data_IF_602111465148
#
_entry.id   IF_602111465148
#
_cell.length_a   1.000
_cell.length_b   1.000
_cell.length_c   1.000
_cell.angle_alpha   90.00
_cell.angle_beta   90.00
_cell.angle_gamma   90.00
#
_symmetry.space_group_name_H-M   'P 1'
#
loop_
_entity.id
_entity.type
_entity.pdbx_description
1 polymer ?
#
# COMPACT_ATOMS: atom_id res chain seq x y z
N UNK A 1 25.90 -71.06 15.52
CA UNK A 1 25.55 -72.01 17.03
C UNK A 1 24.12 -71.45 17.06
N UNK A 2 23.04 -72.40 17.27
CA UNK A 2 21.64 -71.79 17.48
C UNK A 2 21.02 -71.00 16.11
N UNK A 3 19.57 -71.10 15.35
CA UNK A 3 18.58 -71.99 15.62
C UNK A 3 18.05 -71.32 16.77
N UNK A 4 16.39 -71.12 16.71
CA UNK A 4 15.42 -71.13 15.64
C UNK A 4 13.99 -70.02 16.41
N UNK A 5 12.76 -69.91 15.54
CA UNK A 5 12.22 -70.39 14.12
C UNK A 5 10.89 -69.11 14.55
N UNK A 6 9.75 -68.86 13.89
CA UNK A 6 9.37 -69.92 12.39
C UNK A 6 8.81 -69.14 11.27
N UNK A 7 8.70 -69.12 10.57
CA UNK A 7 7.78 -69.04 9.33
C UNK A 7 6.56 -68.36 9.63
N UNK A 8 5.77 -67.51 8.29
CA UNK A 8 4.87 -67.84 7.29
C UNK A 8 3.36 -68.22 7.36
N UNK A 9 2.61 -67.57 6.62
CA UNK A 9 1.87 -68.08 6.22
C UNK A 9 0.32 -67.80 6.39
N UNK A 10 -0.59 -66.71 5.88
CA UNK A 10 -1.41 -66.66 4.37
C UNK A 10 -2.91 -66.79 5.08
N UNK A 11 -4.18 -66.23 4.60
CA UNK A 11 -5.53 -66.42 4.39
C UNK A 11 -6.33 -65.63 5.19
N UNK A 12 -7.30 -65.03 4.54
CA UNK A 12 -8.96 -64.27 4.62
C UNK A 12 -9.68 -64.95 5.43
N UNK A 13 -10.13 -63.48 6.34
CA UNK A 13 -11.17 -63.44 6.80
C UNK A 13 -12.15 -61.75 6.24
N UNK A 14 -13.31 -61.55 5.19
CA UNK A 14 -14.33 -61.68 4.57
C UNK A 14 -15.17 -60.70 5.71
N UNK A 15 -15.87 -60.45 4.75
CA UNK A 15 -17.74 -58.94 5.28
C UNK A 15 -17.48 -59.83 6.51
N UNK A 16 -18.35 -58.71 7.36
CA UNK A 16 -19.69 -58.39 7.66
C UNK A 16 -20.07 -57.16 7.84
N UNK A 17 -21.49 -56.96 7.70
CA UNK A 17 -22.41 -55.75 6.95
C UNK A 17 -23.32 -55.29 8.18
N UNK A 18 -23.02 -54.92 9.43
CA UNK A 18 -24.18 -55.02 10.27
C UNK A 18 -23.58 -53.08 10.82
N UNK A 19 -24.77 -52.30 10.14
CA UNK A 19 -25.21 -51.07 10.85
C UNK A 19 -25.98 -50.39 9.65
N UNK A 20 -25.79 -50.30 8.42
CA UNK A 20 -26.59 -50.10 7.28
C UNK A 20 -28.08 -49.99 7.56
N UNK A 21 -28.68 -50.52 8.25
CA UNK A 21 -30.17 -50.45 8.92
C UNK A 21 -31.11 -49.87 9.19
N UNK A 22 -30.42 -48.94 10.11
CA UNK A 22 -31.38 -48.53 11.12
C UNK A 22 -31.50 -47.04 10.94
N UNK A 23 -32.03 -46.03 9.96
CA UNK A 23 -32.66 -44.69 9.46
C UNK A 23 -33.55 -45.24 8.40
N UNK A 24 -33.86 -46.51 7.86
CA UNK A 24 -34.73 -46.53 6.66
C UNK A 24 -36.01 -46.36 6.68
N UNK A 25 -36.82 -45.22 7.43
CA UNK A 25 -38.29 -45.21 7.88
C UNK A 25 -38.95 -43.91 8.39
N UNK A 26 -38.53 -42.77 7.58
CA UNK A 26 -39.35 -41.25 7.80
C UNK A 26 -39.12 -40.29 6.42
N UNK A 27 -38.06 -40.24 5.55
CA UNK A 27 -38.86 -39.82 4.26
C UNK A 27 -39.32 -40.22 3.17
N UNK A 28 -40.22 -40.79 3.12
CA UNK A 28 -41.39 -40.62 1.98
C UNK A 28 -42.64 -39.55 2.23
N UNK A 29 -42.57 -38.13 1.89
CA UNK A 29 -43.50 -37.36 1.59
C UNK A 29 -42.96 -36.07 1.37
N UNK A 30 -41.56 -35.61 1.89
CA UNK A 30 -40.84 -34.38 1.21
C UNK A 30 -40.18 -34.17 0.20
N UNK A 31 -40.90 -34.51 -0.81
CA UNK A 31 -40.12 -34.31 -2.66
C UNK A 31 -40.81 -34.68 -3.29
N UNK A 32 -41.71 -34.03 -3.39
CA UNK A 32 -43.21 -34.12 -4.69
C UNK A 32 -43.09 -32.31 -5.23
N UNK A 33 -42.48 -31.00 -4.68
CA UNK A 33 -42.53 -30.27 -5.20
C UNK A 33 -40.61 -29.58 -5.39
N UNK A 34 -40.05 -30.48 -5.87
CA UNK A 34 -38.26 -29.78 -6.28
C UNK A 34 -38.24 -28.89 -6.87
N UNK A 35 -39.26 -28.18 -7.67
CA UNK A 35 -39.03 -27.10 -8.70
C UNK A 35 -39.36 -26.04 -7.83
N UNK A 36 -40.51 -26.17 -6.91
CA UNK A 36 -40.80 -25.34 -5.82
C UNK A 36 -39.65 -24.39 -5.28
N UNK A 37 -38.84 -25.48 -4.66
CA UNK A 37 -37.73 -25.30 -4.01
C UNK A 37 -36.46 -24.86 -4.76
N UNK A 38 -35.97 -25.26 -6.04
CA UNK A 38 -35.53 -24.35 -7.37
C UNK A 38 -35.82 -23.24 -7.55
N UNK A 39 -37.37 -22.94 -7.46
CA UNK A 39 -37.56 -21.50 -7.49
C UNK A 39 -37.55 -20.89 -6.38
N UNK A 40 -37.48 -21.19 -5.15
CA UNK A 40 -37.42 -20.72 -4.22
C UNK A 40 -35.65 -20.30 -4.05
N UNK A 41 -35.17 -21.26 -4.12
CA UNK A 41 -33.65 -20.88 -4.41
C UNK A 41 -33.02 -20.01 -5.56
N UNK A 42 -34.15 -19.39 -6.88
CA UNK A 42 -33.44 -18.70 -7.47
C UNK A 42 -34.44 -17.46 -6.84
N UNK A 43 -35.35 -17.94 -6.30
CA UNK A 43 -36.26 -16.28 -6.06
C UNK A 43 -34.78 -15.57 -4.55
N UNK A 44 -35.05 -16.37 -4.14
CA UNK A 44 -33.31 -15.77 -3.08
C UNK A 44 -32.56 -15.26 -3.43
N UNK A 45 -32.08 -15.95 -4.53
CA UNK A 45 -30.63 -15.68 -5.54
C UNK A 45 -30.69 -14.32 -5.96
N UNK A 46 -32.55 -13.95 -6.57
CA UNK A 46 -32.60 -12.73 -7.52
C UNK A 46 -32.84 -11.74 -6.27
N UNK A 47 -33.03 -11.86 -4.93
CA UNK A 47 -32.97 -11.36 -3.70
C UNK A 47 -32.21 -11.04 -3.28
N UNK A 48 -30.74 -11.56 -3.51
CA UNK A 48 -29.60 -10.81 -3.27
C UNK A 48 -29.24 -10.31 -4.59
N UNK A 49 -30.22 -8.74 -4.68
CA UNK A 49 -30.16 -7.55 -5.54
C UNK A 49 -28.62 -7.01 -4.17
N UNK A 50 -28.12 -6.41 -5.43
CA UNK A 50 -26.89 -5.51 -5.08
C UNK A 50 -27.70 -4.51 -3.93
N UNK A 51 -26.87 -4.82 -2.60
CA UNK A 51 -26.66 -3.72 -2.00
C UNK A 51 -26.15 -2.24 -2.47
N UNK A 52 -26.42 -1.57 -2.55
CA UNK A 52 -25.52 -0.13 -3.05
C UNK A 52 -24.71 -0.14 -2.76
N UNK A 53 -23.17 -0.04 -3.70
CA UNK A 53 -21.92 0.35 -3.10
C UNK A 53 -22.23 1.69 -3.18
N UNK A 54 -21.63 2.37 -1.72
CA UNK A 54 -21.54 3.98 -1.52
C UNK A 54 -20.27 4.21 -2.27
N UNK A 55 -20.64 4.98 -2.61
CA UNK A 55 -19.39 6.38 -3.29
C UNK A 55 -18.13 5.99 -2.45
N UNK A 56 -16.82 5.25 -2.96
CA UNK A 56 -15.84 5.72 -2.37
C UNK A 56 -14.76 6.20 -2.87
N UNK A 57 -13.81 6.82 -2.63
CA UNK A 57 -12.43 7.53 -3.27
C UNK A 57 -11.10 6.93 -2.40
N UNK A 58 -10.33 6.71 -3.53
CA UNK A 58 -9.06 6.40 -2.79
C UNK A 58 -8.43 7.19 -1.43
N UNK A 59 -7.60 5.73 -0.75
CA UNK A 59 -7.19 6.78 0.54
C UNK A 59 -6.23 7.86 0.66
N UNK A 60 -5.94 8.04 -0.49
CA UNK A 60 -4.89 9.34 -0.63
C UNK A 60 -5.71 10.68 -0.62
N UNK A 61 -7.29 10.49 -0.20
CA UNK A 61 -8.60 11.61 -0.20
C UNK A 61 -9.02 11.29 1.15
N UNK A 62 -8.00 11.86 2.13
CA UNK A 62 -8.62 12.45 3.63
C UNK A 62 -8.64 13.64 4.27
N UNK A 63 -9.32 13.39 5.37
CA UNK A 63 -9.14 14.54 6.14
C UNK A 63 -7.45 15.19 6.04
N UNK A 64 -6.84 16.47 6.56
CA UNK A 64 -6.13 17.32 6.18
C UNK A 64 -5.07 17.29 4.78
N UNK A 65 -5.34 16.84 3.87
CA UNK A 65 -4.85 16.20 2.31
C UNK A 65 -4.88 18.09 1.48
N UNK A 66 -3.64 17.92 1.15
CA UNK A 66 -3.27 19.31 -0.01
C UNK A 66 -3.50 18.71 -1.26
N UNK A 67 -4.00 19.36 -1.81
CA UNK A 67 -4.15 19.49 -4.10
C UNK A 67 -3.37 20.70 -4.24
N UNK A 68 -2.98 19.84 -5.55
CA UNK A 68 -2.15 20.47 -6.47
C UNK A 68 -3.00 21.98 -6.57
N UNK A 69 -2.51 23.44 -6.39
CA UNK A 69 -3.23 24.89 -7.20
C UNK A 69 -2.33 24.82 -8.45
N UNK A 70 -3.62 25.89 -9.03
CA UNK A 70 -3.07 26.27 -10.18
C UNK A 70 -2.99 25.37 -11.39
N UNK A 71 -3.56 23.94 -11.36
CA UNK A 71 -4.22 23.61 -12.28
C UNK A 71 -5.26 22.36 -12.41
N UNK A 72 -5.63 21.90 -13.19
CA UNK A 72 -7.06 21.20 -12.93
C UNK A 72 -6.79 20.18 -11.93
N UNK A 73 -8.30 20.14 -11.04
CA UNK A 73 -8.08 19.70 -9.87
C UNK A 73 -9.21 18.15 -9.92
N UNK A 74 -8.36 17.18 -10.64
CA UNK A 74 -8.82 15.90 -11.01
C UNK A 74 -9.70 15.39 -9.53
N UNK A 75 -11.00 14.83 -8.88
CA UNK A 75 -11.58 14.33 -7.86
C UNK A 75 -11.91 13.05 -8.48
N UNK A 76 -11.61 11.84 -8.19
CA UNK A 76 -12.31 10.04 -8.78
C UNK A 76 -12.10 9.27 -7.75
N UNK A 77 -12.94 7.98 -8.22
CA UNK A 77 -13.39 7.35 -7.24
C UNK A 77 -13.68 6.10 -8.00
N UNK A 78 -14.91 5.27 -7.15
CA UNK A 78 -15.92 4.60 -7.29
C UNK A 78 -17.23 4.51 -6.67
N UNK A 79 -18.31 3.98 -7.71
CA UNK A 79 -19.39 4.30 -7.20
C UNK A 79 -20.16 2.81 -7.73
N UNK A 80 -21.66 3.21 -7.76
CA UNK A 80 -22.51 2.19 -8.61
C UNK A 80 -22.92 2.38 -9.86
N UNK A 81 -22.70 1.95 -10.58
CA UNK A 81 -22.75 2.36 -12.46
C UNK A 81 -23.52 3.29 -12.23
N UNK A 82 -24.08 4.19 -13.21
CA UNK A 82 -24.92 5.29 -13.32
C UNK A 82 -25.26 6.07 -12.56
N UNK A 83 -24.63 5.83 -11.04
CA UNK A 83 -25.00 7.23 -10.29
C UNK A 83 -24.32 8.35 -10.67
N UNK A 84 -25.70 9.13 -10.28
CA UNK A 84 -24.87 10.52 -10.50
C UNK A 84 -23.90 11.33 -9.32
N UNK A 85 -22.79 11.37 -9.58
CA UNK A 85 -21.78 12.34 -8.63
C UNK A 85 -22.19 13.78 -8.85
N UNK A 86 -21.84 14.45 -7.44
CA UNK A 86 -21.60 16.15 -7.74
C UNK A 86 -20.57 16.00 -6.18
N UNK A 87 -19.58 17.16 -7.10
CA UNK A 87 -18.38 17.40 -6.61
C UNK A 87 -17.86 18.62 -6.57
N UNK A 88 -17.95 19.07 -5.01
CA UNK A 88 -17.38 20.50 -4.32
C UNK A 88 -16.36 20.77 -3.49
N UNK A 89 -15.39 21.62 -3.82
CA UNK A 89 -14.38 22.29 -3.34
C UNK A 89 -14.42 23.75 -3.39
N UNK A 90 -14.22 24.54 -2.08
CA UNK A 90 -14.44 25.87 -1.88
C UNK A 90 -15.59 26.63 -3.35
N UNK A 91 -14.81 27.05 -4.18
CA UNK A 91 -16.18 28.12 -5.13
C UNK A 91 -15.80 26.74 -6.69
N UNK A 92 -15.38 25.88 -6.78
CA UNK A 92 -15.73 24.68 -7.51
C UNK A 92 -16.62 23.80 -7.21
N UNK A 93 -17.12 23.55 -8.24
CA UNK A 93 -18.07 22.43 -8.67
C UNK A 93 -18.45 21.67 -9.69
N UNK A 94 -18.53 20.85 -10.05
CA UNK A 94 -18.92 19.63 -10.99
C UNK A 94 -19.19 18.45 -10.65
N UNK A 95 -20.55 18.26 -12.24
CA UNK A 95 -20.73 16.96 -11.54
C UNK A 95 -20.12 15.54 -12.78
N UNK A 96 -20.62 14.31 -12.20
CA UNK A 96 -19.67 13.11 -13.01
C UNK A 96 -21.46 11.79 -13.19
N UNK A 97 -21.15 11.11 -13.42
CA UNK A 97 -21.82 9.84 -13.89
C UNK A 97 -21.14 8.89 -14.19
N UNK A 98 -21.19 7.38 -13.11
CA UNK A 98 -20.53 6.57 -12.91
C UNK A 98 -20.52 5.35 -13.88
N UNK A 99 -19.48 5.33 -14.41
CA UNK A 99 -19.26 4.00 -15.53
C UNK A 99 -19.41 2.52 -15.24
N UNK A 100 -19.76 2.04 -16.45
CA UNK A 100 -20.19 0.68 -16.20
C UNK A 100 -19.05 0.01 -15.79
N UNK A 101 -17.96 0.43 -15.44
CA UNK A 101 -16.93 -0.35 -14.34
C UNK A 101 -16.53 0.61 -13.14
N UNK A 102 -17.90 0.74 -12.28
CA UNK A 102 -17.98 1.41 -12.00
C UNK A 102 -16.89 2.83 -11.44
N UNK A 103 -16.67 3.74 -12.64
CA UNK A 103 -15.46 4.60 -11.82
C UNK A 103 -16.34 5.89 -12.23
N UNK A 104 -16.04 6.54 -11.59
CA UNK A 104 -16.30 7.78 -11.85
C UNK A 104 -14.83 9.18 -11.61
N UNK A 105 -15.12 10.27 -12.49
CA UNK A 105 -13.91 11.49 -12.26
C UNK A 105 -14.77 12.73 -12.46
N UNK A 106 -14.24 13.66 -11.87
CA UNK A 106 -15.02 15.00 -11.89
C UNK A 106 -13.33 15.71 -12.45
N UNK A 107 -13.66 16.85 -12.95
CA UNK A 107 -12.91 18.02 -13.41
C UNK A 107 -13.23 19.24 -12.96
N UNK A 108 -12.42 19.23 -11.97
CA UNK A 108 -12.99 20.99 -10.94
C UNK A 108 -12.21 21.80 -11.53
N UNK A 109 -12.41 23.12 -12.07
CA UNK A 109 -11.41 24.46 -12.38
C UNK A 109 -9.71 24.54 -11.83
N UNK A 110 -9.11 25.18 -12.43
CA UNK A 110 -8.19 25.48 -11.44
C UNK A 110 -7.78 26.73 -10.43
N UNK A 111 -7.95 26.15 -9.05
CA UNK A 111 -7.81 27.17 -8.04
C UNK A 111 -6.00 27.56 -7.39
N UNK A 112 -6.47 28.83 -6.87
CA UNK A 112 -5.10 29.17 -6.32
C UNK A 112 -4.38 28.72 -4.88
N UNK A 113 -3.64 28.57 -4.66
CA UNK A 113 -3.13 28.46 -3.40
C UNK A 113 -4.18 28.87 -2.30
N UNK A 114 -4.38 28.58 -0.96
CA UNK A 114 -5.47 28.69 0.07
C UNK A 114 -5.85 27.12 0.71
N UNK A 115 -7.09 28.23 1.68
CA UNK A 115 -7.94 26.49 2.68
C UNK A 115 -7.67 27.66 3.93
N UNK A 116 -8.33 26.57 5.15
CA UNK A 116 -9.19 25.41 4.56
C UNK A 116 -10.40 25.39 3.92
N UNK A 117 -10.40 24.29 3.03
CA UNK A 117 -11.85 24.07 2.24
C UNK A 117 -12.09 22.63 2.65
N UNK A 118 -13.32 22.80 2.30
CA UNK A 118 -14.04 21.08 2.36
C UNK A 118 -14.46 20.51 0.77
N UNK A 119 -13.58 19.42 0.70
CA UNK A 119 -14.18 18.60 -0.31
C UNK A 119 -15.60 17.81 -0.04
N UNK A 120 -16.56 18.20 -0.56
CA UNK A 120 -18.15 17.37 -1.12
C UNK A 120 -17.89 16.67 -1.89
N UNK A 121 -18.49 15.44 -1.55
CA UNK A 121 -18.86 14.16 -2.46
C UNK A 121 -20.07 13.38 -2.44
N UNK A 122 -21.36 14.44 -2.93
CA UNK A 122 -22.77 13.88 -2.95
C UNK A 122 -22.71 12.75 -4.57
N UNK A 123 -22.99 11.28 -3.53
CA UNK A 123 -23.62 10.32 -4.58
C UNK A 123 -25.11 10.17 -3.94
N UNK A 124 -25.34 8.63 -3.73
CA UNK A 124 -26.20 8.15 -3.03
C UNK A 124 -26.18 8.73 -1.31
N UNK A 125 -24.83 8.59 -1.02
CA UNK A 125 -24.52 8.77 0.49
C UNK A 125 -23.32 10.32 0.01
N UNK A 126 -23.57 10.75 1.19
CA UNK A 126 -21.96 12.38 1.03
C UNK A 126 -21.07 11.93 2.06
N UNK A 127 -19.92 11.78 0.98
CA UNK A 127 -18.79 12.18 2.24
C UNK A 127 -18.26 13.26 1.63
N UNK A 128 -17.26 13.45 3.09
CA UNK A 128 -17.09 15.39 3.21
C UNK A 128 -15.76 15.19 3.98
N UNK A 129 -14.55 15.60 3.47
CA UNK A 129 -13.35 16.07 3.80
C UNK A 129 -13.00 17.28 3.85
N UNK A 130 -12.12 17.18 5.43
CA UNK A 130 -12.43 18.66 6.16
C UNK A 130 -10.41 18.72 6.26
N UNK A 131 -10.68 20.37 6.59
CA UNK A 131 -9.03 20.98 5.98
C UNK A 131 -8.09 20.59 4.88
N UNK A 132 -8.77 20.30 3.58
CA UNK A 132 -8.42 20.84 2.15
C UNK A 132 -7.45 21.25 2.19
N UNK A 133 -6.51 21.62 1.97
CA UNK A 133 -5.48 22.46 1.24
C UNK A 133 -4.93 22.78 0.13
N UNK A 134 -5.37 23.99 -0.89
CA UNK A 134 -4.83 24.17 -2.13
C UNK A 134 -2.99 24.44 -2.06
N UNK A 135 -2.14 23.79 -2.51
CA UNK A 135 -0.88 24.44 -2.65
C UNK A 135 -0.20 23.73 -3.88
N UNK A 136 1.43 23.50 -3.13
CA UNK A 136 2.56 22.33 -3.76
C UNK A 136 1.88 21.24 -2.91
N UNK A 137 2.15 20.26 -4.52
CA UNK A 137 2.10 18.64 -3.44
C UNK A 137 3.45 18.21 -4.37
N UNK A 138 4.07 17.35 -3.60
CA UNK A 138 5.72 16.52 -4.26
C UNK A 138 5.51 15.23 -3.26
N UNK A 139 6.16 14.29 -4.51
CA UNK A 139 6.31 12.94 -4.08
C UNK A 139 7.64 12.41 -3.52
N UNK A 140 7.91 12.63 -2.41
CA UNK A 140 8.88 12.05 -1.79
C UNK A 140 9.38 10.38 -2.07
N UNK A 141 10.96 10.24 -2.77
CA UNK A 141 10.16 8.35 -3.30
C UNK A 141 12.18 8.12 -3.38
N UNK A 142 12.12 6.83 -2.96
CA UNK A 142 13.41 6.28 -3.20
C UNK A 142 13.51 5.45 -2.18
N UNK A 143 14.64 5.17 -1.12
CA UNK A 143 15.28 3.90 -0.66
C UNK A 143 15.60 4.56 1.44
N UNK A 144 16.05 4.00 1.65
CA UNK A 144 16.72 4.24 3.57
C UNK A 144 16.67 5.48 3.63
N UNK A 145 17.44 6.20 2.76
CA UNK A 145 17.65 7.67 2.86
C UNK A 145 17.11 8.48 2.68
N UNK A 146 15.53 8.18 2.23
CA UNK A 146 14.45 8.95 2.22
C UNK A 146 13.73 8.69 3.06
N UNK A 147 13.35 7.27 3.68
CA UNK A 147 12.86 7.17 4.94
C UNK A 147 13.53 7.80 6.31
N UNK A 148 14.91 7.93 5.88
CA UNK A 148 15.25 8.12 7.16
C UNK A 148 14.85 9.28 8.43
N UNK A 149 14.26 8.88 9.35
CA UNK A 149 13.71 10.25 10.01
C UNK A 149 14.28 11.00 10.50
N UNK A 150 13.60 12.24 10.84
CA UNK A 150 13.99 13.53 11.08
C UNK A 150 14.71 13.36 13.10
N UNK A 151 13.85 12.48 13.50
CA UNK A 151 14.34 12.09 15.14
C UNK A 151 15.85 11.44 15.32
N UNK A 152 16.50 11.07 14.07
CA UNK A 152 17.44 10.64 13.64
C UNK A 152 18.57 11.57 13.47
N UNK A 153 17.96 12.88 12.63
CA UNK A 153 19.06 13.71 12.10
C UNK A 153 19.56 14.66 12.95
N UNK A 154 21.01 15.30 12.45
CA UNK A 154 21.77 16.09 13.19
C UNK A 154 20.85 17.46 13.80
N UNK A 155 20.55 17.83 14.73
CA UNK A 155 19.83 18.67 15.13
C UNK A 155 18.40 18.30 15.36
N UNK A 156 17.95 17.52 15.21
CA UNK A 156 16.34 17.09 15.57
C UNK A 156 15.95 18.19 16.66
N UNK A 157 17.10 17.19 17.87
CA UNK A 157 17.08 18.13 19.22
C UNK A 157 16.53 19.74 19.39
N UNK A 158 17.15 20.86 18.28
CA UNK A 158 16.44 21.93 17.95
C UNK A 158 15.29 22.16 16.77
N UNK A 159 15.11 21.47 16.00
CA UNK A 159 14.08 21.75 14.73
C UNK A 159 12.62 21.17 15.30
N UNK A 160 13.03 19.61 16.04
CA UNK A 160 11.55 19.22 16.65
C UNK A 160 10.60 19.90 17.45
N UNK A 161 11.11 20.48 18.24
CA UNK A 161 10.48 21.43 19.11
C UNK A 161 10.00 23.04 18.05
N UNK A 162 10.07 23.17 17.36
CA UNK A 162 10.27 24.27 16.18
C UNK A 162 8.84 24.27 14.77
N UNK A 163 9.21 22.48 14.57
CA UNK A 163 8.75 22.48 13.62
C UNK A 163 6.88 22.62 13.52
N UNK A 164 6.64 23.63 13.81
CA UNK A 164 4.93 23.82 14.13
C UNK A 164 4.96 24.72 12.81
N UNK A 165 4.16 23.71 11.50
CA UNK A 165 4.04 24.11 10.46
C UNK A 165 2.68 24.05 10.07
N UNK A 166 1.56 24.16 10.35
CA UNK A 166 -0.23 23.69 10.26
C UNK A 166 -0.60 24.08 8.79
N UNK A 167 0.30 24.15 7.68
CA UNK A 167 0.06 24.48 6.72
C UNK A 167 1.20 23.37 5.74
N UNK A 168 1.74 23.00 6.26
CA UNK A 168 2.61 21.64 5.58
C UNK A 168 1.74 20.19 6.69
N UNK A 169 1.79 19.68 4.82
CA UNK A 169 1.04 18.27 5.34
C UNK A 169 2.21 16.96 4.44
N UNK A 170 2.10 15.58 5.28
CA UNK A 170 2.85 14.71 5.19
C UNK A 170 1.91 13.42 5.14
N UNK A 171 1.72 12.45 3.59
CA UNK A 171 1.12 11.20 3.86
C UNK A 171 2.29 10.61 3.40
N UNK A 172 2.31 9.08 4.21
CA UNK A 172 3.21 8.06 4.24
C UNK A 172 2.15 7.32 3.37
N UNK A 173 3.09 6.63 2.56
CA UNK A 173 2.18 5.37 1.63
C UNK A 173 2.46 4.30 2.71
N UNK A 174 1.24 3.25 2.89
CA UNK A 174 1.79 2.00 3.38
C UNK A 174 2.31 1.01 2.75
N UNK A 175 3.68 0.39 3.64
CA UNK A 175 4.42 -0.94 2.58
C UNK A 175 3.23 -1.87 2.14
N UNK A 176 3.11 -1.86 1.14
CA UNK A 176 2.83 -2.96 0.41
C UNK A 176 3.16 -3.83 -0.71
N UNK A 177 3.97 -5.10 -0.76
CA UNK A 177 4.59 -5.64 -1.92
C UNK A 177 3.50 -6.13 -2.97
N UNK A 178 3.63 -5.61 -4.23
CA UNK A 178 2.72 -5.91 -5.22
C UNK A 178 3.32 -5.45 -6.38
N UNK A 179 3.46 -7.05 -7.60
CA UNK A 179 3.98 -7.34 -8.83
C UNK A 179 3.25 -6.44 -9.88
N UNK A 180 1.90 -6.13 -9.51
CA UNK A 180 0.81 -5.47 -10.74
C UNK A 180 0.74 -4.19 -9.91
N UNK A 181 0.27 -3.20 -11.20
CA UNK A 181 -0.52 -2.27 -10.67
C UNK A 181 -1.39 -2.29 -9.75
N UNK A 182 -1.74 -1.37 -8.86
CA UNK A 182 -2.68 -1.22 -7.97
C UNK A 182 -3.81 0.05 -7.87
N UNK A 183 -4.83 -0.56 -7.52
CA UNK A 183 -6.00 0.51 -8.13
C UNK A 183 -6.16 1.36 -7.00
N UNK A 184 -5.62 1.11 -5.87
CA UNK A 184 -5.51 2.03 -4.54
C UNK A 184 -4.61 1.60 -3.98
N UNK A 185 -3.66 1.94 -2.51
CA UNK A 185 -3.28 1.79 -1.57
C UNK A 185 -3.91 1.73 -0.12
N UNK A 186 -3.30 0.97 0.72
CA UNK A 186 -3.52 0.74 2.10
C UNK A 186 -4.32 2.03 2.74
N UNK A 187 -5.12 1.73 3.51
CA UNK A 187 -5.50 3.09 4.88
C UNK A 187 -3.93 3.68 5.30
N UNK A 188 -4.08 5.09 4.71
CA UNK A 188 -3.45 5.87 5.64
C UNK A 188 -4.56 7.53 5.53
N UNK A 189 -3.90 8.11 6.11
CA UNK A 189 -4.22 9.89 6.64
C UNK A 189 -3.24 10.64 6.32
N UNK A 190 -3.93 11.92 6.38
CA UNK A 190 -2.59 13.28 5.79
C UNK A 190 -2.39 13.52 7.60
N UNK A 191 -1.60 13.89 7.74
CA UNK A 191 -0.87 14.39 9.10
C UNK A 191 -0.21 15.69 8.88
N UNK A 192 -0.80 16.52 9.96
CA UNK A 192 -0.39 18.03 10.65
C UNK A 192 1.05 18.02 10.68
N UNK A 193 1.65 18.56 10.11
CA UNK A 193 3.89 19.23 10.58
C UNK A 193 3.65 19.70 12.03
N UNK A 194 3.56 18.69 13.32
CA UNK A 194 4.04 19.48 14.27
C UNK A 194 4.99 18.61 15.12
N UNK A 195 5.14 19.18 16.43
CA UNK A 195 6.19 18.67 16.91
C UNK A 195 6.32 17.36 17.95
N UNK A 196 5.30 16.82 17.59
CA UNK A 196 4.52 15.49 18.16
C UNK A 196 4.82 14.41 16.74
N UNK A 197 4.10 14.78 15.58
CA UNK A 197 4.32 13.91 14.56
C UNK A 197 5.80 14.00 13.54
N UNK A 198 6.61 15.70 13.39
CA UNK A 198 7.68 15.37 12.83
C UNK A 198 8.75 14.39 13.00
N UNK A 199 8.27 13.92 14.35
CA UNK A 199 10.00 13.06 14.63
C UNK A 199 9.62 11.66 13.68
N UNK A 200 8.81 11.39 13.30
CA UNK A 200 8.67 9.78 12.48
C UNK A 200 8.88 10.31 10.89
N UNK A 201 8.57 11.67 10.41
CA UNK A 201 8.74 11.91 9.24
C UNK A 201 10.33 11.81 8.74
N UNK A 202 10.18 11.95 7.27
CA UNK A 202 11.86 11.42 6.66
C UNK A 202 12.59 13.14 6.92
N UNK A 203 13.42 13.34 7.56
CA UNK A 203 14.66 13.94 7.23
C UNK A 203 14.94 15.29 5.81
N UNK A 204 14.50 14.44 5.06
CA UNK A 204 15.47 15.02 3.78
C UNK A 204 13.67 15.66 3.34
N UNK A 205 12.80 14.63 3.42
CA UNK A 205 11.04 15.62 2.85
C UNK A 205 11.15 16.31 4.04
N UNK A 206 10.83 16.29 5.30
CA UNK A 206 10.95 17.33 6.05
C UNK A 206 11.45 18.98 6.06
N UNK A 207 13.01 18.71 5.61
CA UNK A 207 13.49 19.83 5.48
C UNK A 207 13.47 20.47 4.20
N UNK A 208 12.97 19.65 2.76
CA UNK A 208 12.63 20.35 1.62
C UNK A 208 11.20 21.18 1.68
N UNK A 209 10.55 20.24 2.42
CA UNK A 209 9.14 20.93 2.33
C UNK A 209 8.71 22.70 3.46
N UNK A 210 9.74 22.01 4.65
CA UNK A 210 9.87 23.33 5.60
C UNK A 210 10.53 24.61 4.88
N UNK A 211 11.69 24.49 3.69
CA UNK A 211 12.15 25.39 2.96
C UNK A 211 11.34 26.56 1.98
N UNK A 212 10.76 24.97 1.20
CA UNK A 212 9.66 25.26 0.52
C UNK A 212 8.55 26.36 0.66
N UNK A 213 8.28 25.95 1.79
CA UNK A 213 6.69 26.77 2.73
C UNK A 213 7.65 27.85 2.56
N UNK A 214 8.87 28.22 3.54
CA UNK A 214 9.53 30.05 3.70
C UNK A 214 9.86 30.08 2.39
N UNK A 215 9.60 29.81 1.28
CA UNK A 215 10.18 30.53 0.29
C UNK A 215 8.82 30.89 -0.77
N UNK A 216 7.76 30.08 -0.79
CA UNK A 216 6.66 30.18 -1.21
C UNK A 216 5.42 30.85 -0.52
N UNK A 217 5.32 30.60 0.93
CA UNK A 217 4.39 31.07 1.52
C UNK A 217 2.90 30.20 1.48
N UNK A 218 2.88 29.02 0.66
CA UNK A 218 1.67 28.55 0.26
C UNK A 218 1.80 26.78 1.05
N UNK A 219 0.46 26.44 1.07
CA UNK A 219 0.42 25.14 1.99
C UNK A 219 1.39 23.95 1.13
N UNK A 220 2.12 23.17 1.49
CA UNK A 220 2.87 22.31 0.73
C UNK A 220 2.45 20.44 1.48
N UNK A 221 1.83 19.63 0.40
CA UNK A 221 1.92 18.00 1.08
C UNK A 221 3.03 17.88 0.23
N UNK A 222 3.55 16.88 1.03
CA UNK A 222 4.44 15.92 0.56
C UNK A 222 4.03 14.15 0.47
N UNK A 223 3.96 13.64 -0.27
CA UNK A 223 3.16 11.86 -0.21
C UNK A 223 4.75 11.33 -0.10
N UNK A 224 4.99 10.44 0.93
CA UNK A 224 6.63 9.49 1.05
C UNK A 224 6.18 8.59 0.68
N UNK A 225 6.50 8.11 -0.62
CA UNK A 225 6.50 6.62 -1.04
C UNK A 225 7.92 6.07 -1.61
N UNK A 226 8.55 5.25 -0.55
CA UNK A 226 9.60 5.29 -0.48
C UNK A 226 10.54 3.61 0.76
N UNK A 227 11.04 2.93 0.31
CA UNK A 227 11.28 1.47 0.52
C UNK A 227 12.39 0.73 0.91
N UNK A 228 12.90 1.17 2.17
CA UNK A 228 14.62 0.64 2.54
C UNK A 228 14.96 -0.63 1.95
N UNK A 229 15.70 -0.55 1.18
CA UNK A 229 16.75 -1.88 0.10
C UNK A 229 16.34 -2.73 -1.22
N UNK A 230 15.09 -1.51 -1.42
CA UNK A 230 15.11 -1.82 -2.86
C UNK A 230 15.68 -1.25 -3.59
N UNK A 231 16.12 -2.13 -4.55
CA UNK A 231 16.78 -1.87 -6.10
C UNK A 231 16.09 -1.02 -7.16
N UNK A 232 16.83 -0.44 -7.75
CA UNK A 232 16.17 0.35 -9.14
C UNK A 232 15.08 -0.32 -10.01
N UNK A 233 15.49 -1.27 -10.14
CA UNK A 233 15.05 -2.49 -10.80
C UNK A 233 13.01 -2.61 -10.63
N UNK A 234 13.11 -2.76 -9.00
CA UNK A 234 11.97 -3.09 -8.18
C UNK A 234 10.90 -2.14 -7.93
N UNK A 235 11.48 -0.69 -8.60
CA UNK A 235 10.51 0.64 -8.87
C UNK A 235 10.25 0.83 -10.55
N UNK A 236 10.59 -0.19 -11.24
CA UNK A 236 10.42 0.12 -12.92
C UNK A 236 9.64 -0.76 -13.23
N UNK A 237 8.77 -1.30 -14.71
CA UNK A 237 8.26 -2.20 -14.84
C UNK A 237 9.29 -3.03 -16.20
N UNK A 238 8.11 -4.65 -15.97
CA UNK A 238 9.19 -5.40 -16.74
C UNK A 238 8.99 -4.76 -17.52
N UNK A 239 8.38 -4.71 -18.73
CA UNK A 239 8.51 -4.20 -20.23
C UNK A 239 9.63 -3.13 -20.49
N UNK A 240 9.95 -2.30 -19.28
CA UNK A 240 10.28 -1.39 -19.58
C UNK A 240 12.31 -2.24 -19.12
N UNK A 241 12.56 -2.84 -18.25
CA UNK A 241 13.30 -3.76 -17.95
C UNK A 241 13.48 -5.15 -19.40
N UNK A 242 12.85 -5.80 -20.00
CA UNK A 242 12.90 -6.18 -20.87
C UNK A 242 13.48 -5.73 -22.51
N UNK A 243 13.48 -4.30 -22.56
CA UNK A 243 13.47 -3.70 -23.82
C UNK A 243 15.45 -3.16 -24.05
N UNK A 244 15.70 -3.17 -22.27
CA UNK A 244 17.14 -2.73 -22.55
C UNK A 244 18.41 -4.01 -22.31
N UNK A 245 18.93 -4.41 -23.41
CA UNK A 245 19.55 -5.61 -23.39
C UNK A 245 20.50 -5.60 -22.36
N UNK A 246 20.97 -4.23 -21.62
CA UNK A 246 22.41 -3.88 -20.88
C UNK A 246 21.41 -4.84 -19.33
N UNK A 247 20.02 -4.70 -19.32
CA UNK A 247 19.34 -4.78 -18.12
C UNK A 247 18.63 -6.33 -18.15
N UNK A 248 18.69 -7.38 -19.07
CA UNK A 248 18.54 -8.63 -19.47
C UNK A 248 18.58 -9.53 -18.39
N UNK A 249 19.75 -9.37 -18.10
CA UNK A 249 20.36 -10.26 -16.54
C UNK A 249 19.67 -10.19 -15.49
N UNK A 250 18.98 -9.10 -14.83
CA UNK A 250 18.09 -9.08 -14.09
C UNK A 250 16.78 -9.37 -14.09
N UNK A 251 16.35 -9.54 -15.14
CA UNK A 251 15.35 -9.78 -15.73
C UNK A 251 15.61 -11.59 -15.76
N UNK A 252 16.42 -12.25 -16.41
CA UNK A 252 16.51 -13.59 -16.74
C UNK A 252 16.73 -14.20 -14.93
N UNK A 253 17.37 -13.23 -14.20
CA UNK A 253 17.21 -13.72 -12.53
C UNK A 253 15.91 -13.97 -12.18
N UNK A 254 15.12 -12.70 -12.54
CA UNK A 254 13.63 -13.22 -12.20
C UNK A 254 13.18 -14.26 -12.52
N UNK A 255 13.02 -13.98 -13.61
CA UNK A 255 12.37 -15.21 -14.36
C UNK A 255 12.60 -16.86 -14.23
N UNK A 256 13.98 -16.86 -13.93
CA UNK A 256 14.45 -18.34 -13.13
C UNK A 256 14.67 -18.19 -11.44
N UNK A 257 13.64 -17.04 -10.81
CA UNK A 257 13.48 -17.32 -9.26
C UNK A 257 12.51 -18.33 -8.86
N UNK A 258 12.49 -18.85 -7.77
CA UNK A 258 11.76 -19.80 -7.57
C UNK A 258 10.24 -19.58 -7.14
N UNK A 259 9.42 -19.93 -7.23
CA UNK A 259 7.63 -19.81 -6.61
C UNK A 259 7.57 -19.53 -5.68
N UNK A 260 8.69 -19.85 -4.41
CA UNK A 260 8.10 -19.03 -2.84
C UNK A 260 8.83 -18.01 -3.19
N UNK A 261 10.17 -17.23 -3.29
CA UNK A 261 10.59 -15.94 -3.33
C UNK A 261 9.38 -14.97 -4.26
N UNK A 262 8.71 -15.39 -5.34
CA UNK A 262 8.04 -14.88 -6.35
C UNK A 262 6.34 -14.89 -5.25
N UNK A 263 6.41 -15.55 -4.55
CA UNK A 263 4.86 -15.88 -3.76
C UNK A 263 5.60 -14.69 -2.20
N UNK A 264 6.60 -14.63 -1.56
CA UNK A 264 7.11 -13.49 -0.72
C UNK A 264 6.62 -12.29 -1.54
N UNK A 265 6.96 -11.74 -3.25
CA UNK A 265 6.44 -10.57 -3.70
C UNK A 265 4.74 -10.45 -3.77
N UNK A 266 4.23 -11.70 -3.53
CA UNK A 266 2.53 -11.51 -3.52
C UNK A 266 1.86 -11.37 -1.83
N UNK A 267 2.50 -11.40 -1.29
CA UNK A 267 2.26 -11.36 0.32
C UNK A 267 2.78 -10.18 1.35
N UNK A 268 1.75 -9.07 1.87
CA UNK A 268 2.77 -8.10 2.71
C UNK A 268 3.72 -8.70 3.75
N UNK A 269 4.55 -9.00 3.77
CA UNK A 269 6.04 -9.02 4.80
C UNK A 269 6.18 -7.81 5.46
N UNK A 270 5.92 -8.37 6.97
CA UNK A 270 6.42 -7.06 7.55
C UNK A 270 8.07 -6.90 7.51
N UNK A 271 8.53 -5.83 6.84
CA UNK A 271 9.53 -5.73 7.05
C UNK A 271 10.64 -4.43 7.89
N UNK A 272 11.11 -4.71 9.03
CA UNK A 272 11.66 -3.94 9.99
C UNK A 272 13.22 -3.69 9.58
N UNK A 273 13.83 -2.95 9.45
CA UNK A 273 15.40 -3.10 9.29
C UNK A 273 15.55 -1.99 10.87
N UNK A 274 16.54 -2.86 11.65
CA UNK A 274 16.88 -2.27 12.75
C UNK A 274 18.22 -0.88 11.62
N UNK A 275 18.30 0.48 12.20
CA UNK A 275 19.13 0.97 11.91
C UNK A 275 20.40 1.01 12.27
N UNK A 276 21.19 0.02 13.43
CA UNK A 276 22.10 0.27 14.45
C UNK A 276 23.16 -0.07 13.56
N UNK A 277 23.80 -0.14 12.80
CA UNK A 277 25.13 -0.62 12.29
C UNK A 277 25.64 0.60 10.88
N UNK A 278 24.75 1.83 10.85
CA UNK A 278 25.49 2.56 9.91
C UNK A 278 26.08 4.23 10.76
N UNK A 279 27.53 3.74 10.92
CA UNK A 279 28.20 4.62 11.94
C UNK A 279 28.61 5.35 10.68
N UNK A 280 28.57 6.03 10.47
CA UNK A 280 28.90 7.48 9.14
C UNK A 280 30.55 7.78 9.45
N UNK A 281 30.95 6.87 8.84
CA UNK A 281 32.64 7.06 9.12
C UNK A 281 33.16 8.41 8.70
N UNK A 282 33.48 9.37 9.59
CA UNK A 282 34.20 10.35 9.21
C UNK A 282 35.52 10.58 8.99
N UNK A 283 35.37 11.26 7.55
CA UNK A 283 37.05 11.22 7.21
C UNK A 283 38.02 11.87 7.73
N UNK A 284 38.71 11.51 8.31
CA UNK A 284 39.94 12.26 9.36
C UNK A 284 40.94 12.56 8.54
N UNK A 285 41.19 12.30 7.34
CA UNK A 285 41.98 13.22 6.68
C UNK A 285 41.73 14.70 5.74
N UNK A 286 40.31 14.95 5.82
CA UNK A 286 39.78 16.21 5.76
C UNK A 286 39.36 17.39 6.34
N UNK A 287 39.85 18.30 6.45
CA UNK A 287 39.72 19.60 8.00
C UNK A 287 38.51 20.55 7.46
N UNK A 288 37.91 20.31 6.33
CA UNK A 288 36.86 20.99 6.40
C UNK A 288 35.31 20.00 6.32
N UNK A 289 35.77 19.00 6.62
CA UNK A 289 34.17 17.98 6.59
C UNK A 289 33.61 17.59 5.64
N UNK A 290 34.27 17.15 4.48
CA UNK A 290 33.44 16.50 3.06
C UNK A 290 33.02 14.97 3.60
N UNK A 291 31.36 14.77 3.20
CA UNK A 291 31.51 13.39 3.94
C UNK A 291 31.68 12.37 2.48
N UNK A 292 32.08 11.18 2.92
CA UNK A 292 32.59 10.15 2.55
C UNK A 292 32.50 9.82 0.58
N UNK A 293 33.27 9.63 -0.20
CA UNK A 293 33.34 8.67 -0.98
C UNK A 293 32.86 7.11 -0.87
N UNK A 294 32.71 6.43 -0.56
CA UNK A 294 32.06 5.15 -1.01
C UNK A 294 33.63 4.41 -2.26
N UNK A 295 34.61 4.04 -1.06
CA UNK A 295 35.56 2.78 -1.55
C UNK A 295 34.53 1.30 -2.44
N UNK A 296 34.87 0.83 -3.49
CA UNK A 296 34.29 -0.57 -3.97
C UNK A 296 35.57 -1.05 -3.80
N UNK A 297 35.35 -2.10 -2.50
CA UNK A 297 36.25 -3.58 -2.65
C UNK A 297 36.14 -3.99 -1.30
N UNK A 298 35.51 -3.49 0.11
CA UNK A 298 35.95 -4.27 1.49
C UNK A 298 34.43 -4.60 2.24
N UNK A 299 33.38 -5.16 0.67
CA UNK A 299 32.32 -5.56 1.50
C UNK A 299 32.35 -7.35 1.83
N UNK A 300 33.29 -8.12 2.69
CA UNK A 300 33.73 -8.41 3.58
C UNK A 300 32.20 -9.41 4.10
N UNK A 301 31.59 -10.34 3.31
CA UNK A 301 30.69 -11.06 3.92
C UNK A 301 31.60 -12.04 4.74
N UNK A 302 31.00 -11.41 6.39
CA UNK A 302 30.78 -12.70 7.30
C UNK A 302 30.25 -13.27 7.32
N UNK A 303 30.59 -15.05 6.68
CA UNK A 303 30.32 -16.19 6.81
C UNK A 303 29.59 -16.96 8.13
N UNK A 304 28.36 -17.25 8.50
CA UNK A 304 28.03 -17.89 9.01
C UNK A 304 28.15 -19.18 9.93
N UNK A 305 29.04 -18.97 10.90
CA UNK A 305 30.23 -20.49 11.47
C UNK A 305 28.17 -20.94 12.02
N UNK A 306 28.31 -22.55 11.38
CA UNK A 306 27.36 -23.36 11.15
C UNK A 306 28.06 -24.10 12.71
N UNK A 307 27.39 -23.88 13.82
CA UNK A 307 28.22 -24.78 14.71
C UNK A 307 27.78 -26.27 14.61
N UNK A 308 28.69 -27.22 15.34
CA UNK A 308 28.79 -28.55 14.64
C UNK A 308 29.20 -29.77 15.21
N UNK A 309 28.89 -30.40 16.47
CA UNK A 309 29.25 -31.14 17.09
C UNK A 309 28.80 -32.68 16.67
#
# INVERSE_FOLDING_TARGET
>A
MKLQLARDAKLWFTLDLQGAKFMKRKHRGLMKNSRVFVYFLLFFFVLVSALPAEPVLPHLFSDHMVIQRETEIRIWGWADPGENISVSLGAGSGPAITGPDGRWRVTLPAMRAGGPFTLTVQGRKTIVFRDVMLGEVWIASGQSNMTYALSGATGAEKEIPNAIYPRIRFFTVPKKIAVEPQSDILAATWEVCSPETVKSFSAVSYFFARDLYKALSVPVGIILSAWPGTAGEEWTDLESLRREPILRPIVERWEVSAADVKSYAAHATEFSMEFDDFELLRDVSDPRGGFCRAREGDARRRELVTDQG
#
